data_IF_349226143764
#
_entry.id   IF_349226143764
#
_cell.length_a   1.000
_cell.length_b   1.000
_cell.length_c   1.000
_cell.angle_alpha   90.00
_cell.angle_beta   90.00
_cell.angle_gamma   90.00
#
_symmetry.space_group_name_H-M   'P 1'
#
loop_
_entity.id
_entity.type
_entity.pdbx_description
1 polymer ?
#
# COMPACT_ATOMS: atom_id res chain seq x y z
N UNK A 1 1.70 9.20 -7.28
CA UNK A 1 1.86 8.42 -6.01
C UNK A 1 0.76 7.26 -5.98
N UNK A 2 -0.23 6.91 -7.32
CA UNK A 2 -1.21 5.42 -7.18
C UNK A 2 0.17 4.44 -7.59
N UNK A 3 0.70 4.53 -8.22
CA UNK A 3 1.82 3.46 -9.07
C UNK A 3 3.00 3.52 -7.74
N UNK A 4 3.66 4.17 -6.74
CA UNK A 4 4.02 4.15 -5.94
C UNK A 4 3.33 3.11 -4.87
N UNK A 5 2.39 3.42 -4.48
CA UNK A 5 1.91 2.97 -3.53
C UNK A 5 1.17 1.19 -3.85
N UNK A 6 1.04 0.55 -5.78
CA UNK A 6 0.49 -0.49 -5.95
C UNK A 6 2.32 -1.08 -6.11
N UNK A 7 3.40 -0.43 -6.00
CA UNK A 7 4.86 -1.33 -6.14
C UNK A 7 4.91 -1.26 -4.12
N UNK A 8 4.42 -0.86 -3.74
CA UNK A 8 4.54 -1.38 -2.33
C UNK A 8 3.54 -2.27 -2.09
N UNK A 9 2.25 -2.71 -2.41
CA UNK A 9 1.43 -3.25 -2.53
C UNK A 9 2.19 -5.14 -2.81
N UNK A 10 2.75 -4.50 -3.80
CA UNK A 10 3.30 -5.78 -4.58
C UNK A 10 4.21 -5.96 -3.45
N UNK A 11 4.85 -5.59 -3.01
CA UNK A 11 6.24 -5.87 -1.90
C UNK A 11 5.90 -6.77 -0.83
N UNK A 12 4.72 -5.94 -0.29
CA UNK A 12 4.11 -6.35 1.12
C UNK A 12 3.30 -7.85 0.86
N UNK A 13 3.00 -8.47 -0.85
CA UNK A 13 2.26 -9.35 -0.94
C UNK A 13 3.64 -11.03 -0.97
N UNK A 14 2.36 -11.83 -0.40
CA UNK A 14 3.02 -12.94 0.32
C UNK A 14 3.72 -14.11 0.30
N UNK A 15 4.48 -13.46 -1.10
CA UNK A 15 5.68 -13.67 -2.13
C UNK A 15 6.59 -13.43 -2.23
N UNK A 16 6.63 -12.29 -2.01
CA UNK A 16 7.69 -11.16 -2.83
C UNK A 16 9.13 -11.43 -1.93
N UNK A 17 9.12 -11.06 -0.70
CA UNK A 17 9.93 -10.93 0.22
C UNK A 17 9.96 -11.73 1.16
N UNK A 18 10.88 -11.59 2.28
CA UNK A 18 11.02 -11.86 3.62
C UNK A 18 9.83 -11.31 4.45
N UNK A 19 9.80 -11.44 5.98
CA UNK A 19 9.43 -10.70 6.78
C UNK A 19 10.31 -9.74 7.45
N UNK A 20 12.16 -10.79 7.63
CA UNK A 20 12.82 -9.50 7.95
C UNK A 20 12.70 -8.36 6.97
N UNK A 21 12.81 -8.66 5.99
CA UNK A 21 12.90 -7.51 4.74
C UNK A 21 11.90 -6.47 5.21
N UNK A 22 10.44 -7.48 5.15
CA UNK A 22 9.25 -6.33 5.55
C UNK A 22 9.55 -5.22 6.66
N UNK A 23 10.24 -5.77 7.71
CA UNK A 23 10.35 -5.18 9.17
C UNK A 23 11.36 -3.86 8.88
N UNK A 24 12.82 -3.78 7.95
CA UNK A 24 13.58 -2.98 8.10
C UNK A 24 12.62 -2.13 6.69
N UNK A 25 12.02 -2.47 5.72
CA UNK A 25 11.38 -1.49 5.10
C UNK A 25 10.10 -0.99 5.59
N UNK A 26 9.40 -1.64 6.38
CA UNK A 26 8.61 -0.76 7.32
C UNK A 26 8.95 0.32 8.29
N UNK A 27 10.23 0.11 8.85
CA UNK A 27 11.09 0.93 9.97
C UNK A 27 10.98 2.01 9.39
N UNK A 28 12.19 1.73 8.25
CA UNK A 28 12.67 3.00 7.45
C UNK A 28 11.70 4.09 6.95
N UNK A 29 10.39 3.23 6.66
CA UNK A 29 9.20 4.55 6.23
C UNK A 29 8.20 5.04 6.81
N UNK A 30 8.19 3.94 8.50
CA UNK A 30 8.04 4.77 9.69
C UNK A 30 8.66 5.87 9.96
N UNK A 31 9.67 6.07 10.17
CA UNK A 31 10.80 6.59 11.04
C UNK A 31 11.44 7.71 9.62
N UNK A 32 10.95 7.67 8.37
CA UNK A 32 11.29 8.39 7.50
C UNK A 32 12.26 9.06 7.25
N UNK A 33 13.60 7.19 7.17
CA UNK A 33 14.56 7.40 7.64
C UNK A 33 15.45 7.52 6.19
N UNK A 34 16.82 8.24 5.84
CA UNK A 34 17.95 8.23 4.41
C UNK A 34 17.76 6.68 4.30
N UNK A 35 17.60 6.43 2.89
CA UNK A 35 17.83 4.98 2.05
C UNK A 35 19.14 4.47 2.56
N UNK A 36 20.41 5.35 3.35
CA UNK A 36 21.72 4.33 3.53
C UNK A 36 21.45 3.72 4.54
N UNK A 37 19.90 3.73 5.69
CA UNK A 37 20.22 2.65 6.59
C UNK A 37 19.65 1.32 6.24
N UNK A 38 18.83 1.40 4.73
CA UNK A 38 18.98 -0.19 3.65
C UNK A 38 19.72 -0.94 3.38
N UNK A 39 20.92 -0.92 3.67
CA UNK A 39 21.98 -1.39 2.80
C UNK A 39 21.69 -2.94 2.83
N UNK A 40 21.01 -3.57 3.67
CA UNK A 40 20.67 -4.89 4.22
C UNK A 40 19.28 -5.32 3.44
N UNK A 41 18.62 -4.38 2.82
CA UNK A 41 17.10 -4.58 1.98
C UNK A 41 18.10 -5.20 0.18
N UNK A 42 16.60 -5.82 -0.62
CA UNK A 42 17.04 -6.18 -2.10
C UNK A 42 17.55 -4.35 -2.70
N UNK A 43 17.96 -4.58 -3.95
CA UNK A 43 18.15 -3.68 -4.26
C UNK A 43 16.84 -2.76 -5.32
N UNK A 44 15.54 -4.13 -5.78
CA UNK A 44 14.63 -3.32 -5.58
C UNK A 44 13.63 -2.80 -4.72
N UNK A 45 13.65 -3.02 -3.60
CA UNK A 45 13.47 -2.27 -2.25
C UNK A 45 13.43 -0.60 -2.52
N UNK A 46 15.27 -0.90 -1.98
CA UNK A 46 15.48 0.52 -2.09
C UNK A 46 15.39 0.82 -3.82
N UNK A 47 15.08 0.94 -4.60
CA UNK A 47 14.61 1.73 -5.54
C UNK A 47 13.03 1.93 -5.25
N UNK A 48 12.79 1.31 -4.82
CA UNK A 48 11.60 1.83 -4.37
C UNK A 48 11.06 2.79 -3.22
N UNK A 49 11.89 2.70 -2.29
CA UNK A 49 12.11 3.61 -1.20
C UNK A 49 12.32 4.90 -1.72
N UNK A 50 13.95 4.63 -2.38
CA UNK A 50 14.01 6.42 -3.16
C UNK A 50 13.16 6.89 -3.85
N UNK A 51 12.21 6.20 -4.61
CA UNK A 51 11.25 7.11 -5.24
C UNK A 51 10.32 7.48 -4.59
N UNK A 52 9.81 7.20 -3.24
CA UNK A 52 9.26 7.43 -2.83
C UNK A 52 9.46 8.65 -1.60
N UNK A 53 11.03 8.76 -1.58
CA UNK A 53 11.17 9.88 -1.14
C UNK A 53 11.85 10.81 -1.71
N UNK A 54 11.49 10.90 -2.90
CA UNK A 54 12.25 11.70 -4.26
C UNK A 54 10.72 12.24 -4.50
N UNK A 55 9.61 11.36 -5.08
CA UNK A 55 8.40 11.79 -4.96
C UNK A 55 7.63 13.07 -3.37
N UNK A 56 8.15 12.53 -2.41
CA UNK A 56 7.55 13.52 -1.36
C UNK A 56 8.22 14.89 -1.67
N UNK A 57 9.73 14.31 -1.66
CA UNK A 57 10.51 15.64 -1.60
C UNK A 57 9.89 16.86 -2.87
N UNK A 58 9.57 16.11 -3.83
CA UNK A 58 9.15 17.48 -5.00
C UNK A 58 7.39 18.09 -4.45
N UNK A 59 6.92 16.93 -3.92
CA UNK A 59 5.48 17.45 -3.48
C UNK A 59 5.28 18.34 -2.22
N UNK A 60 6.43 18.22 -1.33
CA UNK A 60 7.36 19.68 -0.15
C UNK A 60 7.32 20.44 -1.05
N UNK A 61 8.63 20.84 -1.75
CA UNK A 61 9.10 22.35 -2.75
C UNK A 61 7.67 22.46 -3.48
N UNK A 62 6.60 21.56 -3.99
CA UNK A 62 5.68 22.49 -4.50
C UNK A 62 4.75 23.06 -3.72
N UNK A 63 4.50 22.69 -2.90
CA UNK A 63 3.48 22.75 -1.67
C UNK A 63 3.93 24.04 -1.10
N UNK A 64 5.98 24.12 -0.57
CA UNK A 64 6.14 24.97 0.22
C UNK A 64 6.18 26.36 -0.64
N UNK A 65 5.97 26.35 -1.78
CA UNK A 65 5.35 27.69 -2.70
C UNK A 65 4.78 28.14 -2.76
N UNK A 66 3.36 27.37 -2.45
CA UNK A 66 1.85 27.69 -2.11
C UNK A 66 1.99 27.99 -0.30
N UNK A 67 2.68 27.95 0.08
CA UNK A 67 2.94 28.14 1.45
C UNK A 67 2.16 26.96 2.47
N UNK A 68 1.85 25.64 1.76
CA UNK A 68 0.61 24.77 2.45
C UNK A 68 1.92 23.64 2.43
N UNK A 69 2.88 23.56 3.40
CA UNK A 69 3.78 22.63 3.28
C UNK A 69 3.08 21.70 4.76
N UNK A 70 2.22 22.40 4.96
CA UNK A 70 1.70 21.23 6.17
C UNK A 70 0.56 19.86 5.66
N UNK A 71 0.72 19.96 4.18
CA UNK A 71 -0.31 18.63 3.54
C UNK A 71 0.55 17.53 3.55
N UNK A 72 1.84 18.00 3.36
CA UNK A 72 2.82 16.78 3.73
C UNK A 72 3.05 16.03 5.06
N UNK A 73 2.56 16.62 5.86
CA UNK A 73 2.88 15.55 6.99
C UNK A 73 1.57 14.63 7.18
N UNK A 74 0.61 15.23 6.95
CA UNK A 74 -0.86 14.28 6.30
C UNK A 74 -0.63 13.57 5.22
N UNK A 75 -0.34 13.17 4.35
CA UNK A 75 0.07 12.29 3.03
C UNK A 75 1.35 11.21 3.73
N UNK A 76 2.14 12.21 4.18
CA UNK A 76 3.17 11.13 5.14
C UNK A 76 2.76 10.02 6.11
N UNK A 77 1.39 10.84 6.95
CA UNK A 77 0.56 9.95 7.79
C UNK A 77 0.20 8.91 7.40
N UNK A 78 -0.35 9.33 6.29
CA UNK A 78 -1.42 8.35 5.71
C UNK A 78 -0.59 7.09 4.74
N UNK A 79 0.56 7.59 4.26
CA UNK A 79 1.35 6.56 3.91
C UNK A 79 1.66 5.48 4.78
N UNK A 80 2.02 6.26 6.73
CA UNK A 80 2.52 5.41 7.13
C UNK A 80 1.31 4.16 7.96
N UNK A 81 0.20 5.11 7.70
CA UNK A 81 -0.83 3.87 8.07
C UNK A 81 -1.05 2.71 7.22
N UNK A 82 -0.87 3.26 6.04
CA UNK A 82 -0.85 1.79 5.02
C UNK A 82 0.02 0.79 4.73
N UNK A 83 1.17 1.13 4.87
CA UNK A 83 1.99 0.60 5.18
C UNK A 83 2.14 -0.27 6.41
N UNK A 84 1.83 0.11 7.79
CA UNK A 84 1.65 -0.32 8.85
C UNK A 84 0.07 -1.50 8.81
N UNK A 85 -0.59 -0.98 8.07
CA UNK A 85 -1.70 -2.50 7.92
C UNK A 85 -0.97 -3.38 6.58
N UNK A 86 -0.71 -3.23 5.14
CA UNK A 86 0.08 -3.79 4.84
C UNK A 86 1.14 -4.97 5.91
N UNK A 87 2.46 -4.55 6.25
CA UNK A 87 2.90 -5.06 7.26
C UNK A 87 1.85 -6.41 8.17
N UNK A 88 0.79 -5.29 8.78
CA UNK A 88 0.47 -6.52 9.79
C UNK A 88 -0.35 -7.49 8.79
N UNK A 89 -0.68 -7.24 7.58
CA UNK A 89 -1.44 -8.29 7.10
C UNK A 89 -0.19 -9.51 6.36
N UNK A 90 0.68 -9.06 6.04
CA UNK A 90 2.05 -10.11 5.54
C UNK A 90 2.57 -10.55 7.31
N UNK A 91 2.27 -9.89 8.26
CA UNK A 91 2.58 -10.96 9.40
C UNK A 91 1.64 -12.15 10.08
N UNK A 92 0.03 -11.76 9.71
CA UNK A 92 -0.89 -12.74 9.92
C UNK A 92 -0.30 -13.58 8.57
N UNK A 93 -0.14 -13.65 7.39
CA UNK A 93 0.22 -14.44 6.59
C UNK A 93 1.23 -15.62 7.08
N UNK A 94 2.26 -15.18 7.35
CA UNK A 94 3.62 -15.67 7.98
C UNK A 94 3.23 -16.44 9.51
N UNK A 95 2.62 -15.78 9.94
CA UNK A 95 2.42 -16.86 11.14
C UNK A 95 1.25 -18.41 10.79
N UNK A 96 0.52 -18.21 10.03
CA UNK A 96 -0.40 -18.81 9.61
C UNK A 96 -1.56 -18.82 10.44
N UNK A 97 -1.53 -16.85 10.79
CA UNK A 97 -2.89 -16.50 11.38
C UNK A 97 -3.95 -16.34 10.77
N UNK A 98 -5.05 -16.80 10.89
CA UNK A 98 -6.21 -16.61 10.16
C UNK A 98 -7.13 -15.60 11.38
N UNK A 99 -7.24 -13.90 11.18
CA UNK A 99 -7.81 -12.81 12.01
C UNK A 99 -9.27 -13.49 11.86
N UNK A 100 -10.18 -13.05 12.97
CA UNK A 100 -11.45 -12.81 12.73
C UNK A 100 -11.92 -11.93 11.97
N UNK A 101 -13.35 -12.08 11.51
CA UNK A 101 -13.90 -10.66 10.00
C UNK A 101 -13.88 -9.39 10.62
N UNK A 102 -13.68 -9.32 11.91
CA UNK A 102 -13.91 -7.69 12.51
C UNK A 102 -12.52 -7.11 12.19
N UNK A 103 -10.94 -8.03 13.14
CA UNK A 103 -9.90 -7.96 13.01
C UNK A 103 -9.35 -7.70 11.14
N UNK A 104 -10.26 -8.50 10.42
CA UNK A 104 -9.50 -8.34 8.95
C UNK A 104 -9.97 -7.77 8.95
N UNK A 105 -11.20 -6.59 8.72
CA UNK A 105 -12.05 -5.59 8.51
C UNK A 105 -11.11 -4.38 8.43
N UNK A 106 -10.56 -4.43 9.89
CA UNK A 106 -9.80 -3.38 10.65
C UNK A 106 -9.07 -3.18 9.90
N UNK A 107 -7.89 -3.84 9.60
CA UNK A 107 -6.85 -3.65 8.76
C UNK A 107 -6.86 -3.41 7.61
N UNK A 108 -8.17 -4.28 6.63
CA UNK A 108 -8.61 -4.50 5.39
C UNK A 108 -8.77 -3.14 4.48
N UNK A 109 -9.94 -2.24 5.71
CA UNK A 109 -10.10 -0.74 5.47
C UNK A 109 -8.92 0.38 5.62
N UNK A 110 -8.02 -0.18 5.95
CA UNK A 110 -6.46 0.68 5.65
C UNK A 110 -5.77 0.23 4.78
N UNK A 111 -5.68 -1.07 4.20
CA UNK A 111 -4.33 -1.62 3.64
C UNK A 111 -5.16 -1.43 2.19
N UNK A 112 -6.27 -1.42 1.76
CA UNK A 112 -7.05 -0.92 0.46
C UNK A 112 -6.92 0.27 0.03
N UNK A 113 -6.16 0.93 0.81
CA UNK A 113 -5.55 2.50 0.86
C UNK A 113 -6.54 3.82 0.26
N UNK A 114 -7.79 3.59 0.55
CA UNK A 114 -8.67 4.26 -0.12
C UNK A 114 -8.15 5.73 0.60
N UNK A 115 -8.43 5.38 2.13
CA UNK A 115 -8.06 6.49 2.84
C UNK A 115 -6.40 7.62 2.35
N UNK A 116 -5.81 6.68 2.43
CA UNK A 116 -4.52 7.39 1.78
C UNK A 116 -4.36 8.20 0.44
N UNK A 117 -5.21 7.58 -0.34
CA UNK A 117 -5.22 8.03 -1.50
C UNK A 117 -6.24 9.34 -1.65
N UNK A 118 -7.65 9.29 -0.88
CA UNK A 118 -8.08 10.58 -0.82
C UNK A 118 -7.35 11.47 0.01
N UNK A 119 -6.42 11.26 0.82
CA UNK A 119 -5.58 12.59 1.46
C UNK A 119 -4.40 12.76 0.30
N UNK A 120 -4.27 12.15 -0.02
CA UNK A 120 -3.03 12.32 -1.02
C UNK A 120 -3.53 13.56 -2.39
N UNK A 121 -4.96 12.97 -2.67
CA UNK A 121 -5.33 13.60 -4.03
C UNK A 121 -5.91 14.75 -3.52
N UNK A 122 -5.80 15.45 -2.21
CA UNK A 122 -6.25 17.10 -1.68
C UNK A 122 -4.77 17.73 -2.13
N UNK A 123 -3.33 17.35 -1.98
CA UNK A 123 -2.26 17.77 -2.66
C UNK A 123 -2.41 18.59 -3.95
N UNK A 124 -2.91 18.12 -4.77
CA UNK A 124 -3.40 18.33 -6.41
C UNK A 124 -4.66 19.89 -6.41
N UNK A 125 -5.39 19.84 -5.60
CA UNK A 125 -6.71 20.78 -5.56
C UNK A 125 -6.52 22.28 -5.20
N UNK A 126 -5.24 22.85 -5.20
CA UNK A 126 -4.70 24.22 -4.59
C UNK A 126 -5.23 25.14 -3.74
N UNK A 127 -6.26 26.22 -3.82
CA UNK A 127 -6.50 26.75 -2.69
C UNK A 127 -7.92 26.14 -1.55
N UNK A 128 -8.37 24.63 -2.55
CA UNK A 128 -9.25 24.32 -1.99
C UNK A 128 -9.03 22.87 -0.80
N UNK A 129 -7.69 22.54 -0.76
CA UNK A 129 -6.62 21.60 0.29
C UNK A 129 -6.11 22.47 1.26
N UNK A 130 -7.19 23.00 1.91
CA UNK A 130 -6.69 23.55 3.18
C UNK A 130 -6.55 22.77 4.11
N UNK A 131 -5.98 22.83 5.77
CA UNK A 131 -5.65 22.51 6.78
C UNK A 131 -6.70 21.67 6.99
N UNK A 132 -7.93 22.76 7.32
CA UNK A 132 -9.60 21.82 7.29
C UNK A 132 -9.99 20.39 6.65
N UNK A 133 -9.61 20.71 5.20
CA UNK A 133 -9.88 19.76 4.35
C UNK A 133 -9.08 18.22 4.89
N UNK A 134 -7.93 19.11 5.18
CA UNK A 134 -6.87 17.51 5.31
C UNK A 134 -7.35 16.98 6.71
N UNK A 135 -7.73 17.49 7.79
CA UNK A 135 -8.18 17.25 9.04
C UNK A 135 -8.83 16.75 8.57
N UNK A 136 -10.43 17.40 8.12
CA UNK A 136 -11.22 16.91 7.56
C UNK A 136 -11.43 15.26 7.07
N UNK A 137 -10.50 14.71 5.97
CA UNK A 137 -10.31 13.69 5.41
C UNK A 137 -9.78 12.64 6.45
N UNK A 138 -8.59 13.24 7.24
CA UNK A 138 -8.29 11.98 8.30
C UNK A 138 -8.78 12.22 9.61
N UNK A 139 -10.26 12.53 9.35
CA UNK A 139 -10.60 12.05 10.80
C UNK A 139 -11.98 11.12 10.18
N UNK A 140 -11.13 10.71 8.91
CA UNK A 140 -12.23 9.53 8.26
C UNK A 140 -13.42 9.20 8.41
N UNK A 141 -14.15 10.63 7.95
CA UNK A 141 -15.74 10.97 7.87
C UNK A 141 -15.82 9.65 7.32
N UNK A 142 -17.92 9.49 7.33
CA UNK A 142 -18.66 8.66 6.84
C UNK A 142 -18.67 7.54 5.50
N UNK A 143 -18.07 9.37 4.01
CA UNK A 143 -17.94 9.15 3.02
C UNK A 143 -16.46 8.27 2.73
N UNK A 144 -15.62 8.37 3.40
CA UNK A 144 -14.25 7.55 3.22
C UNK A 144 -14.21 6.38 3.38
N UNK A 145 -14.98 6.21 4.92
CA UNK A 145 -15.11 4.72 5.29
C UNK A 145 -16.28 3.91 4.72
N UNK A 146 -17.18 4.45 3.89
CA UNK A 146 -18.20 3.89 3.22
C UNK A 146 -17.74 3.49 1.83
N UNK A 147 -16.54 4.30 1.03
CA UNK A 147 -16.26 4.58 0.15
C UNK A 147 -14.69 2.99 -0.04
N UNK A 148 -14.19 3.09 1.07
CA UNK A 148 -12.98 1.90 1.56
C UNK A 148 -13.82 0.54 1.72
N UNK A 149 -15.11 0.60 2.34
CA UNK A 149 -15.86 -0.67 2.48
C UNK A 149 -15.88 -0.96 0.86
N UNK A 150 -16.58 0.02 0.25
CA UNK A 150 -17.07 -0.97 -1.18
C UNK A 150 -16.07 -1.27 -2.23
N UNK A 151 -14.84 -0.29 -2.06
CA UNK A 151 -13.27 -0.71 -2.27
C UNK A 151 -12.69 -1.88 -2.14
N UNK A 152 -12.97 -2.12 -0.69
CA UNK A 152 -11.86 -3.59 -0.41
C UNK A 152 -13.15 -5.00 -1.04
N UNK A 153 -14.28 -4.64 -0.70
CA UNK A 153 -15.69 -5.66 -0.82
C UNK A 153 -15.43 -5.86 -2.60
N UNK A 154 -15.24 -5.19 -3.71
CA UNK A 154 -15.21 -4.86 -4.44
C UNK A 154 -13.60 -5.75 -5.21
N UNK A 155 -12.70 -5.56 -4.28
CA UNK A 155 -11.51 -5.83 -4.60
C UNK A 155 -10.91 -7.45 -4.46
N UNK A 156 -11.40 -7.77 -3.17
CA UNK A 156 -11.58 -9.21 -2.46
C UNK A 156 -12.50 -10.20 -3.87
N UNK A 157 -13.44 -9.29 -3.93
CA UNK A 157 -14.46 -10.24 -4.74
C UNK A 157 -13.99 -10.30 -6.31
N UNK A 158 -12.86 -9.44 -7.03
CA UNK A 158 -11.88 -9.40 -8.13
C UNK A 158 -11.14 -10.62 -7.94
N UNK A 159 -10.59 -10.43 -6.64
CA UNK A 159 -9.11 -11.51 -6.58
C UNK A 159 -9.64 -12.72 -6.27
N UNK A 160 -10.64 -13.33 -5.41
CA UNK A 160 -11.49 -14.64 -5.27
C UNK A 160 -11.56 -14.95 -6.51
N UNK A 161 -11.95 -14.22 -7.60
CA UNK A 161 -12.14 -15.22 -9.04
C UNK A 161 -11.03 -15.21 -9.69
N UNK A 162 -9.91 -14.07 -9.84
CA UNK A 162 -8.76 -14.35 -10.38
C UNK A 162 -8.38 -15.97 -9.94
N UNK A 163 -7.98 -15.85 -8.28
CA UNK A 163 -7.56 -16.94 -7.50
C UNK A 163 -8.32 -18.43 -8.24
N UNK A 164 -9.60 -18.13 -8.41
CA UNK A 164 -10.65 -19.43 -8.99
C UNK A 164 -10.22 -19.60 -10.37
N UNK A 165 -9.79 -18.58 -11.07
CA UNK A 165 -9.50 -18.97 -12.34
C UNK A 165 -7.97 -19.22 -12.88
N UNK A 166 -7.14 -18.93 -11.65
CA UNK A 166 -6.22 -19.57 -11.81
C UNK A 166 -5.93 -21.12 -11.22
N UNK A 167 -6.35 -21.28 -10.32
CA UNK A 167 -6.71 -22.74 -9.82
C UNK A 167 -7.30 -23.74 -10.33
N UNK A 168 -8.27 -23.15 -11.97
CA UNK A 168 -8.92 -23.84 -12.76
C UNK A 168 -7.67 -23.89 -14.33
N UNK A 169 -6.86 -23.44 -14.03
CA UNK A 169 -5.86 -23.43 -15.08
C UNK A 169 -4.71 -24.30 -14.81
N UNK A 170 -4.29 -24.01 -13.23
CA UNK A 170 -3.46 -24.67 -13.14
C UNK A 170 -3.42 -26.61 -12.96
N UNK A 171 -4.71 -26.28 -12.21
CA UNK A 171 -5.40 -27.68 -11.85
C UNK A 171 -5.94 -28.45 -13.01
N UNK A 172 -6.06 -28.11 -14.32
CA UNK A 172 -6.51 -28.61 -15.73
C UNK A 172 -5.58 -29.53 -15.72
N UNK A 173 -5.86 -31.16 -15.98
CA UNK A 173 -5.15 -32.10 -16.42
C UNK A 173 -4.12 -31.85 -17.79
N UNK A 174 -3.38 -31.19 -17.79
CA UNK A 174 -2.41 -31.08 -18.70
C UNK A 174 -2.04 -32.03 -19.50
N UNK A 175 -2.71 -32.67 -20.85
CA UNK A 175 -1.85 -33.87 -21.61
C UNK A 175 -0.72 -33.30 -21.87
N UNK A 176 0.11 -33.35 -21.09
CA UNK A 176 1.50 -33.88 -21.45
C UNK A 176 1.63 -34.85 -22.34
N UNK A 177 1.18 -34.81 -23.87
CA UNK A 177 1.84 -35.86 -24.88
C UNK A 177 3.52 -35.77 -24.67
N UNK A 178 4.37 -36.47 -24.74
CA UNK A 178 5.94 -36.93 -24.65
C UNK A 178 6.21 -36.23 -25.97
N UNK A 179 5.60 -36.29 -27.23
CA UNK A 179 6.08 -36.48 -28.48
C UNK A 179 6.78 -35.39 -29.62
N UNK A 180 6.70 -34.37 -28.53
CA UNK A 180 8.20 -33.03 -29.24
C UNK A 180 9.47 -32.97 -28.70
N UNK A 181 10.42 -33.80 -28.17
CA UNK A 181 11.99 -33.67 -28.03
C UNK A 181 12.58 -35.22 -28.67
N UNK A 182 12.15 -34.94 -30.33
CA UNK A 182 13.20 -35.94 -30.94
C UNK A 182 13.54 -34.58 -32.40
#
# INVERSE_FOLDING_TARGET
MLSLISLIDDIYDASNASIEELVLFTDAIQRWEAISVLDQLPDYMKIVYQQILDAFNIIDDEMAKEGRSYGVEYIKSGLKDLVGAYFTEAKWYDEGYVPSMDEHMAIALLSCGYQSVSTMSLIGMGELATKEAFDWVSSYPLIVHASSVVCRLMDDMAGHKLLTELKETWMAPHDFSPAVLL
#
